data_IF_556731601857
#
_entry.id   IF_556731601857
#
_cell.length_a   1.000
_cell.length_b   1.000
_cell.length_c   1.000
_cell.angle_alpha   90.00
_cell.angle_beta   90.00
_cell.angle_gamma   90.00
#
_symmetry.space_group_name_H-M   'P 1'
#
loop_
_entity.id
_entity.type
_entity.pdbx_description
1 polymer ?
#
# COMPACT_ATOMS: atom_id res chain seq x y z
N UNK A 1 17.36 3.67 -4.05
CA UNK A 1 16.64 2.87 -4.46
C UNK A 1 15.58 2.22 -3.41
N UNK A 2 16.17 0.93 -2.24
CA UNK A 2 15.19 0.46 -1.54
C UNK A 2 14.53 1.45 -0.30
N UNK A 3 15.17 2.48 -0.05
CA UNK A 3 14.29 3.66 0.65
C UNK A 3 12.72 4.16 -0.23
N UNK A 4 13.11 4.14 -1.45
CA UNK A 4 11.42 4.42 -2.36
C UNK A 4 10.37 3.24 -2.16
N UNK A 5 11.32 2.15 -1.95
CA UNK A 5 10.52 0.86 -2.12
C UNK A 5 8.91 0.85 -0.51
N UNK A 6 10.38 0.97 0.32
CA UNK A 6 9.56 1.19 1.96
C UNK A 6 8.98 2.18 2.16
N UNK A 7 9.23 3.78 1.55
CA UNK A 7 8.27 4.46 2.08
C UNK A 7 7.16 4.39 1.16
N UNK A 8 7.11 4.02 -0.08
CA UNK A 8 5.60 2.95 -0.35
C UNK A 8 4.74 1.88 0.06
N UNK A 9 5.59 1.07 0.67
CA UNK A 9 4.93 -0.09 1.92
C UNK A 9 4.44 0.76 3.31
N UNK A 10 5.28 1.66 3.79
CA UNK A 10 4.23 2.88 5.01
C UNK A 10 3.17 3.42 5.00
N UNK A 11 3.59 4.06 3.70
CA UNK A 11 2.18 4.96 3.11
C UNK A 11 1.07 3.62 2.55
N UNK A 12 1.01 2.52 2.22
CA UNK A 12 0.15 1.64 2.20
C UNK A 12 -0.53 0.88 3.24
N UNK A 13 0.41 0.64 4.15
CA UNK A 13 0.22 0.26 5.55
C UNK A 13 -0.90 1.54 6.26
N UNK A 14 -0.32 2.83 6.40
CA UNK A 14 -0.90 3.92 6.98
C UNK A 14 -1.92 3.90 6.29
N UNK A 15 -2.34 4.17 5.03
CA UNK A 15 -3.26 4.50 4.66
C UNK A 15 -4.89 2.89 5.21
N UNK A 16 -4.34 2.38 5.16
CA UNK A 16 -5.23 0.83 5.22
C UNK A 16 -5.47 0.66 6.50
N UNK A 17 -4.49 1.31 7.57
CA UNK A 17 -4.96 1.90 8.73
C UNK A 17 -5.75 2.93 9.17
N UNK A 18 -5.69 3.93 8.38
CA UNK A 18 -6.87 5.22 8.91
C UNK A 18 -7.92 4.91 7.71
N UNK A 19 -8.82 3.23 7.23
CA UNK A 19 -9.70 3.16 7.13
C UNK A 19 -9.60 3.18 5.59
N UNK A 20 -8.95 3.66 4.64
CA UNK A 20 -8.80 3.80 3.00
C UNK A 20 -9.37 2.92 2.24
N UNK A 21 -10.50 3.20 1.28
CA UNK A 21 -10.49 1.99 0.80
C UNK A 21 -9.11 1.52 -0.04
N UNK A 22 -9.31 0.27 -0.49
CA UNK A 22 -8.34 -0.51 -1.18
C UNK A 22 -8.09 -0.40 -2.72
N UNK A 23 -9.73 0.39 -3.10
CA UNK A 23 -9.23 1.04 -4.78
C UNK A 23 -8.32 2.03 -4.58
N UNK A 24 -8.38 3.01 -3.48
CA UNK A 24 -8.31 4.43 -3.51
C UNK A 24 -6.67 4.13 -3.16
N UNK A 25 -6.21 3.38 -2.44
CA UNK A 25 -4.43 3.24 -1.86
C UNK A 25 -3.72 2.50 -3.36
N UNK A 26 -4.77 2.18 -3.76
CA UNK A 26 -4.20 1.07 -4.94
C UNK A 26 -4.11 2.32 -5.98
N UNK A 27 -4.85 3.01 -6.24
CA UNK A 27 -4.78 4.43 -7.19
C UNK A 27 -3.59 5.30 -6.90
N UNK A 28 -3.23 5.38 -5.40
CA UNK A 28 -2.16 6.26 -4.62
C UNK A 28 -0.62 5.60 -4.81
N UNK A 29 -0.85 4.54 -4.46
CA UNK A 29 0.24 3.76 -5.17
C UNK A 29 0.99 3.28 -6.40
N UNK A 30 -0.15 3.19 -7.01
CA UNK A 30 0.32 3.36 -8.34
C UNK A 30 0.45 1.69 -8.63
N UNK A 31 -0.28 0.71 -8.53
CA UNK A 31 -0.31 -0.75 -8.05
C UNK A 31 -2.08 -1.30 -8.01
N UNK A 32 -1.51 -2.22 -8.43
CA UNK A 32 -3.01 -3.53 -8.60
C UNK A 32 -3.74 -3.70 -6.95
N UNK A 33 -4.55 -3.65 -7.19
CA UNK A 33 -5.82 -3.85 -5.90
C UNK A 33 -4.86 -5.34 -4.76
N UNK A 34 -4.29 -6.47 -5.89
CA UNK A 34 -3.89 -7.92 -5.52
C UNK A 34 -2.69 -7.82 -5.16
N UNK A 35 -1.81 -6.86 -5.79
CA UNK A 35 -0.26 -6.23 -4.92
C UNK A 35 -0.72 -5.16 -3.64
N UNK A 36 -1.64 -4.46 -3.61
CA UNK A 36 -1.89 -3.93 -1.93
C UNK A 36 -2.45 -4.89 -1.10
N UNK A 37 -3.17 -5.70 -1.34
CA UNK A 37 -3.26 -6.98 -0.54
C UNK A 37 -2.01 -7.85 -0.33
N UNK A 38 -1.28 -8.17 -1.20
CA UNK A 38 0.31 -8.60 -0.66
C UNK A 38 1.02 -8.41 0.20
N UNK A 39 1.12 -6.66 0.01
CA UNK A 39 1.45 -5.81 0.94
C UNK A 39 0.94 -5.51 2.25
N UNK A 40 0.05 -6.42 2.37
CA UNK A 40 -1.06 -5.97 3.61
C UNK A 40 -0.85 -7.45 4.07
N UNK A 41 -0.56 -7.98 3.50
CA UNK A 41 -0.80 -9.58 4.43
C UNK A 41 0.79 -9.76 4.88
N UNK A 42 1.63 -9.36 4.31
CA UNK A 42 3.03 -9.64 5.02
C UNK A 42 2.95 -8.83 6.16
N UNK A 43 3.32 -9.48 7.25
CA UNK A 43 3.35 -8.86 8.49
C UNK A 43 4.53 -8.39 9.01
#
# INVERSE_FOLDING_TARGET
>A
QEGVQQGKIQMIKGMHELGVPLETIAKASKLGIDEVERILEQK
#
